data_IF_370206307868
#
_entry.id   IF_370206307868
#
_cell.length_a   1.000
_cell.length_b   1.000
_cell.length_c   1.000
_cell.angle_alpha   90.00
_cell.angle_beta   90.00
_cell.angle_gamma   90.00
#
_symmetry.space_group_name_H-M   'P 1'
#
loop_
_entity.id
_entity.type
_entity.pdbx_description
1 polymer ?
#
# COMPACT_ATOMS: atom_id res chain seq x y z
N UNK A 1 6.66 15.49 5.87
CA UNK A 1 6.86 15.57 4.29
C UNK A 1 7.64 16.41 3.47
N UNK A 2 8.05 16.32 1.93
CA UNK A 2 9.31 17.02 1.57
C UNK A 2 8.40 17.49 0.24
N UNK A 3 8.94 18.38 -1.04
CA UNK A 3 8.44 18.83 -2.04
C UNK A 3 8.48 17.54 -3.24
N UNK A 4 9.38 16.83 -3.02
CA UNK A 4 9.63 15.21 -3.56
C UNK A 4 8.45 14.31 -3.27
N UNK A 5 8.01 14.48 -2.36
CA UNK A 5 6.84 13.20 -1.49
C UNK A 5 5.17 13.50 -2.37
N UNK A 6 5.03 15.38 -2.53
CA UNK A 6 3.93 15.87 -3.14
C UNK A 6 3.54 15.57 -4.28
N UNK A 7 4.52 14.96 -5.17
CA UNK A 7 4.51 15.14 -6.77
C UNK A 7 3.31 13.97 -7.10
N UNK A 8 3.40 12.19 -6.18
CA UNK A 8 2.20 11.02 -6.47
C UNK A 8 1.45 12.05 -6.05
N UNK A 9 0.82 12.95 -4.85
CA UNK A 9 -0.48 12.71 -4.24
C UNK A 9 -0.98 14.26 -5.15
N UNK A 10 0.01 15.04 -5.36
CA UNK A 10 -0.87 16.04 -6.22
C UNK A 10 -0.92 15.52 -8.24
N UNK A 11 -0.79 14.57 -8.55
CA UNK A 11 -1.05 13.40 -9.67
C UNK A 11 -2.51 12.78 -9.42
N UNK A 12 -2.43 12.10 -7.58
CA UNK A 12 -3.38 11.02 -7.52
C UNK A 12 -4.59 12.24 -7.55
N UNK A 13 -4.94 13.50 -7.54
CA UNK A 13 -5.54 14.67 -6.98
C UNK A 13 -6.36 15.08 -7.93
N UNK A 14 -5.24 15.02 -8.65
CA UNK A 14 -6.05 15.31 -10.18
C UNK A 14 -7.07 14.64 -10.75
N UNK A 15 -6.58 12.85 -10.81
CA UNK A 15 -6.82 11.61 -11.32
C UNK A 15 -7.80 12.00 -10.64
N UNK A 16 -8.34 11.50 -8.88
CA UNK A 16 -9.30 11.12 -8.46
C UNK A 16 -10.76 12.49 -8.95
N UNK A 17 -10.12 13.93 -8.92
CA UNK A 17 -11.02 15.05 -9.80
C UNK A 17 -11.60 14.42 -11.04
N UNK A 18 -10.62 14.16 -11.81
CA UNK A 18 -11.10 13.80 -13.61
C UNK A 18 -11.83 12.96 -13.54
N UNK A 19 -11.18 11.61 -12.89
CA UNK A 19 -12.13 10.65 -13.44
C UNK A 19 -13.14 9.82 -11.96
N UNK A 20 -13.33 10.83 -10.94
CA UNK A 20 -14.79 10.76 -10.40
C UNK A 20 -14.07 9.53 -9.42
N UNK A 21 -12.58 8.89 -9.08
CA UNK A 21 -12.39 7.59 -8.60
C UNK A 21 -12.15 7.57 -6.81
N UNK A 22 -12.46 6.67 -6.50
CA UNK A 22 -12.65 5.93 -5.06
C UNK A 22 -10.74 6.28 -4.94
N UNK A 23 -10.08 6.90 -3.78
CA UNK A 23 -8.56 6.40 -3.44
C UNK A 23 -8.36 5.63 -2.09
N UNK A 24 -7.53 4.89 -1.93
CA UNK A 24 -7.29 4.46 -1.07
C UNK A 24 -5.86 4.98 -0.58
N UNK A 25 -5.24 4.87 0.26
CA UNK A 25 -3.77 5.34 0.54
C UNK A 25 -3.23 4.69 1.67
N UNK A 26 -2.16 3.95 1.55
CA UNK A 26 -1.52 3.16 2.54
C UNK A 26 -0.16 3.87 3.34
N UNK A 27 -0.42 3.66 4.87
CA UNK A 27 0.36 4.38 5.05
C UNK A 27 1.39 2.94 6.17
N UNK A 28 1.95 2.65 5.24
CA UNK A 28 3.03 1.47 5.59
C UNK A 28 4.28 1.67 6.80
N UNK A 29 3.46 1.32 8.11
CA UNK A 29 4.42 1.73 9.23
C UNK A 29 5.03 0.36 9.37
N UNK A 30 4.35 -0.48 9.27
CA UNK A 30 5.11 -2.09 9.45
C UNK A 30 6.64 -1.76 8.50
N UNK A 31 6.82 -1.20 7.20
CA UNK A 31 7.81 -1.32 6.31
C UNK A 31 8.66 -0.66 6.94
N UNK A 32 8.70 0.34 7.25
CA UNK A 32 9.44 1.37 8.50
C UNK A 32 10.12 0.74 9.71
N UNK A 33 9.29 0.12 10.42
CA UNK A 33 9.72 -1.29 11.51
C UNK A 33 10.56 -2.04 10.84
N UNK A 34 10.35 -2.72 9.46
CA UNK A 34 11.15 -3.90 9.21
C UNK A 34 12.43 -3.12 8.92
N UNK A 35 12.35 -1.96 8.59
CA UNK A 35 13.67 -1.39 7.49
C UNK A 35 14.60 -0.30 8.04
N UNK A 36 13.87 0.02 8.85
CA UNK A 36 14.43 1.34 9.55
C UNK A 36 14.56 1.51 10.97
N UNK A 37 13.88 0.72 11.59
CA UNK A 37 13.69 0.11 13.25
C UNK A 37 12.79 1.46 13.68
N UNK A 38 11.72 1.57 13.05
CA UNK A 38 11.58 3.23 13.24
C UNK A 38 9.76 2.15 13.99
N UNK A 39 9.32 2.66 15.72
CA UNK A 39 8.34 2.08 16.12
C UNK A 39 6.67 1.83 15.55
N UNK A 40 6.25 0.84 15.45
CA UNK A 40 5.09 0.79 15.26
C UNK A 40 3.83 1.03 16.31
N UNK A 41 4.64 1.16 17.53
CA UNK A 41 3.42 1.58 18.71
C UNK A 41 4.21 2.46 19.52
N UNK A 42 3.17 2.99 20.83
CA UNK A 42 3.66 4.04 21.52
C UNK A 42 3.14 5.45 20.77
N UNK A 43 3.33 6.01 21.71
CA UNK A 43 3.33 7.50 21.50
C UNK A 43 3.63 8.28 20.34
N UNK A 44 5.02 8.32 20.28
CA UNK A 44 6.13 8.55 18.92
C UNK A 44 5.68 7.70 17.57
N UNK A 45 5.28 6.76 17.58
CA UNK A 45 4.67 5.86 16.41
C UNK A 45 3.39 6.87 15.57
N UNK A 46 2.14 6.74 16.69
CA UNK A 46 0.83 7.68 16.39
C UNK A 46 1.07 8.68 15.99
N UNK A 47 2.30 9.62 16.89
CA UNK A 47 2.48 11.06 16.20
C UNK A 47 2.87 10.98 14.68
N UNK A 48 4.04 10.20 14.46
CA UNK A 48 4.56 10.00 12.84
C UNK A 48 3.67 9.83 12.08
N UNK A 49 2.66 8.62 12.32
CA UNK A 49 1.42 8.27 11.74
C UNK A 49 0.41 9.59 11.17
N UNK A 50 0.23 10.20 12.20
CA UNK A 50 -1.03 11.32 12.19
C UNK A 50 -0.37 12.59 11.92
N UNK A 51 0.85 13.07 11.54
CA UNK A 51 1.57 13.85 11.01
C UNK A 51 1.58 13.70 9.93
N UNK A 52 2.20 12.47 9.58
CA UNK A 52 1.73 12.33 7.74
C UNK A 52 0.57 12.09 6.92
N UNK A 53 -0.79 11.99 8.25
CA UNK A 53 -1.74 11.63 7.43
C UNK A 53 -2.55 13.18 7.30
N UNK A 54 -1.85 14.08 8.06
CA UNK A 54 -2.60 15.52 8.14
C UNK A 54 -1.92 15.69 6.97
N UNK A 55 -0.14 15.66 6.60
CA UNK A 55 0.08 16.50 5.32
C UNK A 55 -0.45 15.46 4.07
N UNK A 56 -1.10 14.23 4.13
CA UNK A 56 -1.42 13.99 3.52
C UNK A 56 -3.04 14.29 2.68
N UNK A 57 -3.71 14.81 3.61
CA UNK A 57 -5.32 15.23 3.43
C UNK A 57 -4.89 16.94 3.32
N UNK A 58 -3.82 17.90 3.81
CA UNK A 58 -3.79 18.77 3.39
C UNK A 58 -3.72 19.07 1.45
N UNK A 59 -3.62 17.61 0.87
CA UNK A 59 -3.91 18.31 -0.58
C UNK A 59 -5.25 18.16 -0.84
N UNK A 60 -6.27 18.14 -0.22
CA UNK A 60 -7.43 19.01 -0.64
C UNK A 60 -8.55 17.79 -1.17
N UNK A 61 -7.67 16.13 -0.93
CA UNK A 61 -8.81 15.01 -1.55
C UNK A 61 -10.02 14.86 -0.67
N UNK A 62 -11.06 14.22 -1.48
CA UNK A 62 -13.01 14.33 -1.52
C UNK A 62 -13.20 13.57 -0.07
N UNK A 63 -13.19 13.72 1.35
CA UNK A 63 -13.13 12.94 2.54
C UNK A 63 -14.20 11.31 1.78
N UNK A 64 -14.97 11.75 1.05
CA UNK A 64 -16.41 11.01 0.98
C UNK A 64 -15.96 9.83 0.11
N UNK A 65 -14.67 10.16 -0.55
CA UNK A 65 -13.92 9.29 -1.35
C UNK A 65 -12.49 8.52 -1.42
N UNK A 66 -12.06 9.36 -0.17
CA UNK A 66 -10.75 8.87 0.21
C UNK A 66 -10.69 8.11 1.90
N UNK A 67 -9.96 6.71 1.67
CA UNK A 67 -9.58 5.89 2.69
C UNK A 67 -8.08 6.27 2.94
N UNK A 68 -7.62 6.49 4.06
CA UNK A 68 -6.13 5.99 4.59
C UNK A 68 -6.30 5.55 5.67
N UNK A 69 -5.44 4.22 5.60
CA UNK A 69 -5.20 3.24 6.71
C UNK A 69 -4.18 3.50 6.56
N UNK A 70 -3.36 2.69 8.26
CA UNK A 70 -2.23 2.08 8.38
C UNK A 70 -2.09 0.63 8.39
N UNK A 71 -0.90 0.34 7.92
CA UNK A 71 -0.91 -1.39 7.75
C UNK A 71 -1.28 -1.80 8.69
N UNK A 72 -0.62 -1.88 10.43
CA UNK A 72 -0.75 -2.08 11.63
C UNK A 72 -2.25 -2.13 12.29
N UNK A 73 -2.78 -1.08 12.01
CA UNK A 73 -4.66 -0.77 12.12
C UNK A 73 -5.68 -1.82 11.25
N UNK A 74 -5.10 -1.42 9.81
CA UNK A 74 -5.91 -2.64 8.82
C UNK A 74 -5.69 -3.91 8.39
N UNK A 75 -4.47 -4.47 8.73
CA UNK A 75 -3.53 -5.97 8.61
C UNK A 75 -5.21 -7.11 8.20
N UNK A 76 -6.27 -7.21 9.40
CA UNK A 76 -7.29 -7.99 9.30
C UNK A 76 -8.06 -8.35 8.09
N UNK A 77 -8.32 -6.94 7.84
CA UNK A 77 -9.66 -7.33 6.41
C UNK A 77 -8.77 -7.03 5.45
N UNK A 78 -7.38 -6.76 5.29
CA UNK A 78 -7.03 -7.09 4.20
C UNK A 78 -5.92 -8.55 4.33
N UNK A 79 -5.95 -9.53 5.33
CA UNK A 79 -4.68 -10.55 5.23
C UNK A 79 -5.16 -11.17 4.29
N UNK A 80 -6.76 -11.72 3.95
CA UNK A 80 -7.05 -13.05 2.62
C UNK A 80 -6.29 -12.53 1.42
N UNK A 81 -6.33 -11.56 0.92
CA UNK A 81 -5.76 -10.75 0.04
C UNK A 81 -4.25 -10.97 0.12
N UNK A 82 -3.86 -10.79 1.08
CA UNK A 82 -2.43 -10.79 1.63
C UNK A 82 -1.37 -12.04 1.21
N UNK A 83 -2.50 -13.34 1.36
CA UNK A 83 -2.11 -14.83 1.86
C UNK A 83 -2.41 -14.74 0.37
N UNK A 84 -3.28 -14.59 -0.56
CA UNK A 84 -3.38 -14.83 -1.80
C UNK A 84 -1.75 -14.54 -2.31
N UNK A 85 -1.54 -13.08 -2.47
CA UNK A 85 -0.13 -12.37 -2.72
C UNK A 85 1.02 -13.53 -2.71
N UNK A 86 1.40 -13.59 -1.18
CA UNK A 86 2.41 -14.49 -0.40
C UNK A 86 2.51 -16.10 -0.91
N UNK A 87 1.15 -16.44 -1.53
CA UNK A 87 1.50 -17.54 -1.97
C UNK A 87 1.83 -17.65 -3.51
N UNK A 88 2.45 -16.88 -4.38
CA UNK A 88 2.43 -16.45 -5.55
C UNK A 88 3.33 -15.80 -5.70
N UNK A 89 3.95 -15.48 -4.65
CA UNK A 89 5.14 -14.83 -4.60
C UNK A 89 6.36 -15.86 -4.31
N UNK A 90 7.39 -16.08 -4.88
CA UNK A 90 8.76 -17.04 -4.54
C UNK A 90 9.75 -16.17 -3.73
N UNK A 91 10.29 -16.67 -2.80
CA UNK A 91 11.21 -16.20 -2.00
C UNK A 91 12.39 -15.65 -2.70
N UNK A 92 12.93 -16.09 -3.58
CA UNK A 92 14.17 -15.87 -4.24
C UNK A 92 13.38 -14.49 -5.41
N UNK A 93 12.37 -14.50 -5.92
CA UNK A 93 11.85 -13.74 -6.98
C UNK A 93 12.14 -12.23 -5.89
N UNK A 94 11.53 -12.32 -4.61
CA UNK A 94 11.18 -11.17 -3.79
C UNK A 94 13.03 -10.74 -3.62
N UNK A 95 13.72 -11.73 -3.07
CA UNK A 95 15.48 -11.31 -2.23
C UNK A 95 15.76 -10.93 -3.70
N UNK A 96 15.90 -11.34 -4.48
CA UNK A 96 16.54 -10.84 -5.93
C UNK A 96 15.97 -9.65 -6.50
N UNK A 97 14.70 -8.92 -6.51
CA UNK A 97 14.02 -8.21 -7.09
C UNK A 97 14.55 -6.95 -5.63
N UNK A 98 14.78 -7.35 -4.16
CA UNK A 98 15.34 -6.31 -3.86
C UNK A 98 16.35 -6.33 -2.98
N UNK A 99 17.29 -7.11 -3.28
CA UNK A 99 18.36 -7.67 -2.58
C UNK A 99 19.15 -7.67 -1.60
N UNK A 100 17.88 -8.55 -1.17
CA UNK A 100 17.56 -8.64 0.42
C UNK A 100 18.38 -10.34 0.75
N UNK A 101 19.38 -9.94 1.89
CA UNK A 101 20.03 -11.08 2.50
C UNK A 101 19.45 -12.03 3.53
N UNK A 102 20.11 -13.46 3.58
CA UNK A 102 19.80 -13.71 4.67
C UNK A 102 19.47 -13.89 6.09
N UNK A 103 20.60 -13.06 6.16
CA UNK A 103 20.76 -12.34 7.72
C UNK A 103 19.47 -11.32 8.18
N UNK A 104 18.47 -10.77 7.22
CA UNK A 104 17.46 -9.56 7.44
C UNK A 104 16.40 -10.74 8.19
N UNK A 105 15.60 -9.40 8.87
CA UNK A 105 14.24 -10.18 9.52
C UNK A 105 13.36 -10.40 8.71
N UNK A 106 12.62 -11.37 8.80
CA UNK A 106 11.43 -11.93 8.14
C UNK A 106 10.38 -11.37 7.72
N UNK A 107 10.47 -10.00 8.52
CA UNK A 107 9.61 -9.04 7.92
C UNK A 107 9.80 -8.29 6.27
N UNK A 108 11.25 -8.55 5.88
CA UNK A 108 11.26 -7.64 4.70
C UNK A 108 11.08 -8.34 3.51
N UNK A 109 11.53 -9.50 3.18
CA UNK A 109 10.26 -10.73 2.45
C UNK A 109 9.19 -10.56 2.47
N UNK A 110 8.34 -10.49 3.92
CA UNK A 110 7.17 -10.57 3.89
C UNK A 110 6.61 -9.31 2.99
N UNK A 111 7.13 -8.24 3.58
CA UNK A 111 6.72 -6.82 3.53
C UNK A 111 5.88 -6.61 1.80
N UNK A 112 6.69 -7.12 0.87
CA UNK A 112 5.85 -6.69 -0.96
C UNK A 112 4.73 -7.44 -0.70
N UNK A 113 4.46 -8.45 -0.12
CA UNK A 113 2.96 -8.61 -0.53
C UNK A 113 1.88 -7.71 0.03
N UNK A 114 2.24 -7.37 1.31
CA UNK A 114 0.76 -6.30 2.07
C UNK A 114 1.50 -4.96 1.26
N UNK A 115 2.43 -4.59 0.74
CA UNK A 115 2.17 -3.38 -0.66
C UNK A 115 1.60 -3.93 -2.02
N UNK A 116 1.40 -4.72 -2.32
CA UNK A 116 0.82 -5.62 -3.70
C UNK A 116 -0.48 -5.52 -2.71
N UNK A 117 -1.07 -5.57 -1.98
CA UNK A 117 -2.57 -6.45 -1.62
C UNK A 117 -3.35 -5.24 -1.92
N UNK A 118 -3.38 -3.89 -1.36
CA UNK A 118 -4.07 -2.47 -2.05
C UNK A 118 -4.30 -2.82 -3.46
N UNK A 119 -3.58 -3.08 -4.65
CA UNK A 119 -3.96 -3.02 -5.70
C UNK A 119 -5.20 -3.90 -5.98
N UNK A 120 -5.83 -4.44 -5.03
CA UNK A 120 -6.86 -5.45 -5.57
C UNK A 120 -8.05 -5.22 -4.50
N UNK A 121 -9.17 -4.92 -5.03
CA UNK A 121 -10.35 -4.82 -4.69
C UNK A 121 -10.90 -5.59 -3.27
N UNK A 122 -10.05 -6.97 -3.11
CA UNK A 122 -10.88 -7.64 -2.19
C UNK A 122 -10.15 -7.26 -1.29
N UNK A 123 -8.90 -6.29 -1.07
CA UNK A 123 -8.28 -5.92 0.63
C UNK A 123 -9.24 -4.64 1.23
N UNK A 124 -10.86 -4.47 0.15
CA UNK A 124 -11.22 -3.78 0.89
C UNK A 124 -12.96 -3.86 0.47
N UNK A 125 -13.10 -4.73 1.33
CA UNK A 125 -14.67 -5.28 1.19
C UNK A 125 -15.78 -4.26 1.61
N UNK A 126 -15.20 -3.80 2.65
CA UNK A 126 -16.17 -2.85 3.43
C UNK A 126 -15.77 -1.42 3.25
N UNK A 127 -15.10 -1.37 2.43
CA UNK A 127 -14.55 0.57 2.41
C UNK A 127 -15.29 0.76 0.66
N UNK A 128 -14.84 -0.29 -0.32
CA UNK A 128 -14.68 -0.10 -1.63
C UNK A 128 -16.35 -0.63 -2.06
N UNK A 129 -17.37 -1.48 -1.37
CA UNK A 129 -18.05 -2.03 -0.96
C UNK A 129 -18.66 -2.80 -2.56
N UNK A 130 -17.39 -3.26 -3.16
CA UNK A 130 -17.98 -3.55 -4.51
C UNK A 130 -18.39 -4.96 -4.81
N UNK A 131 -19.65 -5.49 -5.22
CA UNK A 131 -19.97 -6.62 -5.55
C UNK A 131 -18.76 -7.90 -5.69
N UNK A 132 -19.02 -8.91 -4.99
CA UNK A 132 -17.52 -9.80 -5.21
C UNK A 132 -18.01 -10.72 -6.89
N UNK A 133 -19.18 -10.23 -7.07
CA UNK A 133 -19.29 -11.11 -8.40
C UNK A 133 -19.53 -10.03 -9.88
N UNK A 134 -18.96 -8.37 -9.49
CA UNK A 134 -18.55 -7.59 -10.78
C UNK A 134 -16.84 -7.53 -10.82
N UNK A 135 -16.78 -7.16 -12.03
CA UNK A 135 -15.53 -7.17 -12.78
C UNK A 135 -14.37 -6.84 -12.09
N UNK A 136 -12.65 -7.40 -11.86
CA UNK A 136 -11.87 -7.03 -11.43
C UNK A 136 -11.70 -5.59 -11.70
N UNK A 137 -11.83 -5.30 -9.98
CA UNK A 137 -11.97 -3.40 -9.85
C UNK A 137 -10.21 -3.67 -10.71
N UNK A 138 -10.02 -2.30 -11.59
CA UNK A 138 -8.65 -1.77 -11.77
C UNK A 138 -7.92 -0.92 -11.41
N UNK A 139 -6.27 -0.86 -10.58
CA UNK A 139 -6.15 -0.16 -10.01
C UNK A 139 -5.54 0.67 -10.85
N UNK A 140 -5.18 2.11 -10.62
CA UNK A 140 -4.33 3.35 -11.18
C UNK A 140 -3.19 3.80 -9.84
N UNK A 141 -1.98 3.11 -10.06
CA UNK A 141 -0.84 3.60 -9.20
C UNK A 141 0.24 4.78 -9.16
N UNK A 142 0.05 6.31 -8.75
CA UNK A 142 1.03 7.34 -8.69
C UNK A 142 1.81 6.74 -7.91
N UNK A 143 2.78 6.45 -8.63
CA UNK A 143 3.91 6.23 -7.42
C UNK A 143 5.14 6.86 -8.00
N UNK A 144 6.43 7.54 -7.35
CA UNK A 144 7.71 7.25 -7.64
C UNK A 144 8.12 6.13 -8.30
N UNK A 145 9.48 6.25 -9.41
CA UNK A 145 10.14 5.38 -10.22
C UNK A 145 10.62 4.20 -9.05
N UNK A 146 11.12 4.21 -8.15
CA UNK A 146 11.84 3.29 -7.00
C UNK A 146 11.35 2.57 -5.98
N UNK A 147 9.27 2.27 -6.56
CA UNK A 147 8.15 1.65 -6.05
C UNK A 147 8.23 0.75 -6.95
N UNK A 148 8.63 0.88 -8.18
CA UNK A 148 8.19 0.12 -9.60
C UNK A 148 8.59 -1.21 -9.17
N UNK A 149 9.60 -1.75 -8.62
CA UNK A 149 10.08 -3.04 -8.23
C UNK A 149 9.08 -4.00 -7.40
N UNK A 150 7.69 -3.54 -6.77
CA UNK A 150 6.58 -3.66 -5.80
C UNK A 150 5.73 -4.04 -6.61
N UNK A 151 5.51 -3.25 -7.90
CA UNK A 151 4.51 -3.03 -8.38
C UNK A 151 4.56 -4.09 -9.69
N UNK A 152 5.72 -4.04 -10.13
CA UNK A 152 6.67 -4.94 -11.10
C UNK A 152 6.54 -6.63 -10.89
N UNK A 153 6.25 -6.69 -9.59
CA UNK A 153 6.10 -8.09 -8.66
C UNK A 153 4.32 -8.43 -8.90
N UNK A 154 3.60 -7.29 -8.03
CA UNK A 154 2.10 -7.76 -7.91
C UNK A 154 2.00 -7.73 -9.94
N UNK A 155 2.31 -7.24 -10.59
CA UNK A 155 1.42 -6.95 -12.00
C UNK A 155 1.79 -9.07 -12.50
N UNK A 156 3.11 -9.29 -12.12
CA UNK A 156 3.37 -10.32 -12.76
C UNK A 156 2.76 -11.85 -11.58
N UNK A 157 1.90 -11.34 -10.65
CA UNK A 157 0.92 -12.12 -9.76
C UNK A 157 -0.68 -11.93 -9.81
N UNK A 158 -0.76 -10.78 -10.43
CA UNK A 158 -1.98 -10.44 -10.76
C UNK A 158 -3.23 -10.86 -11.16
N UNK A 159 -2.86 -12.10 -12.47
CA UNK A 159 -3.97 -12.36 -12.83
C UNK A 159 -4.23 -14.15 -12.17
N UNK A 160 -3.52 -13.76 -11.31
CA UNK A 160 -3.71 -15.07 -10.32
C UNK A 160 -3.83 -15.35 -9.05
N UNK A 161 -4.14 -13.79 -8.18
CA UNK A 161 -5.18 -13.19 -7.18
C UNK A 161 -5.85 -13.02 -6.84
#
# INVERSE_FOLDING_TARGET
MHIGHATPFVLTRYLQDALGLSLVVQIADDEKYFFRDIPVGGARASELAVENIKDIIAFGFGPCKTFVFRNTAYTGDMDPTVMRVRRMLTLSAVKNTFDLRNSGNVGKPAFPAVQAAPCFGGAFPWVLRWPAEERLLQCVVSCAIDQDPFFLLTRNVALRV
#
